data_IF_538427480687
#
_entry.id   IF_538427480687
#
_cell.length_a   1.000
_cell.length_b   1.000
_cell.length_c   1.000
_cell.angle_alpha   90.00
_cell.angle_beta   90.00
_cell.angle_gamma   90.00
#
_symmetry.space_group_name_H-M   'P 1'
#
loop_
_entity.id
_entity.type
_entity.pdbx_description
1 polymer ?
#
# COMPACT_ATOMS: atom_id res chain seq x y z
N UNK A 1 -37.79 1.52 8.74
CA UNK A 1 -37.02 2.81 8.26
C UNK A 1 -35.62 1.40 7.63
N UNK A 2 -35.08 2.42 6.93
CA UNK A 2 -34.29 1.82 6.04
C UNK A 2 -32.96 1.82 6.41
N UNK A 3 -32.22 1.08 6.98
CA UNK A 3 -30.42 0.75 6.99
C UNK A 3 -29.84 1.23 6.30
N UNK A 4 -28.83 2.49 6.06
CA UNK A 4 -28.27 2.76 5.41
C UNK A 4 -26.69 3.00 5.33
N UNK A 5 -25.30 2.39 4.88
CA UNK A 5 -23.76 2.21 5.41
C UNK A 5 -23.47 2.98 3.91
N UNK A 6 -23.05 4.18 4.32
CA UNK A 6 -22.28 4.93 3.51
C UNK A 6 -20.65 4.80 3.91
N UNK A 7 -20.21 4.67 2.30
CA UNK A 7 -18.58 4.07 2.79
C UNK A 7 -17.86 4.72 2.00
N UNK A 8 -16.60 5.54 2.86
CA UNK A 8 -16.03 7.03 2.07
C UNK A 8 -14.39 6.08 2.06
N UNK A 9 -14.06 6.20 0.92
CA UNK A 9 -12.82 5.66 0.69
C UNK A 9 -11.48 6.87 0.29
N UNK A 10 -10.43 7.20 1.11
CA UNK A 10 -9.44 8.15 1.08
C UNK A 10 -7.68 7.33 0.60
N UNK A 11 -7.12 7.87 -0.54
CA UNK A 11 -6.13 7.01 -0.94
C UNK A 11 -4.96 8.39 -0.79
N UNK A 12 -3.62 7.84 -0.08
CA UNK A 12 -2.65 9.05 0.18
C UNK A 12 -1.39 8.47 -0.33
N UNK A 13 -0.91 8.98 -1.24
CA UNK A 13 0.23 8.19 -1.68
C UNK A 13 1.82 8.48 -1.54
N UNK A 14 2.88 7.80 -1.38
CA UNK A 14 3.89 8.36 -0.32
C UNK A 14 4.17 8.75 0.66
N UNK A 15 3.15 7.68 1.41
CA UNK A 15 3.19 7.78 2.88
C UNK A 15 4.67 6.62 3.73
N UNK A 16 4.82 6.97 4.84
CA UNK A 16 5.47 5.92 5.39
C UNK A 16 4.98 5.26 6.57
N UNK A 17 5.24 4.02 6.49
CA UNK A 17 4.46 3.37 7.79
C UNK A 17 5.30 2.26 8.32
N UNK A 18 5.61 2.44 9.89
CA UNK A 18 6.80 1.57 10.43
C UNK A 18 6.34 0.16 10.69
N UNK A 19 6.36 -0.49 10.26
CA UNK A 19 6.56 -2.25 10.40
C UNK A 19 6.45 -2.69 11.92
N UNK A 20 5.25 -2.96 12.67
CA UNK A 20 5.21 -3.38 13.87
C UNK A 20 4.99 -5.11 13.72
N UNK A 21 4.40 -5.33 13.07
CA UNK A 21 4.30 -6.88 12.67
C UNK A 21 3.90 -7.80 11.63
N UNK A 22 4.81 -7.88 10.73
CA UNK A 22 4.47 -8.37 9.27
C UNK A 22 3.91 -9.54 9.20
N UNK A 23 3.42 -9.54 8.35
CA UNK A 23 3.05 -11.36 7.61
C UNK A 23 3.55 -12.14 7.26
N UNK A 24 4.48 -13.14 7.89
CA UNK A 24 5.33 -13.57 6.86
C UNK A 24 4.40 -15.28 6.25
N UNK A 25 3.44 -15.44 6.30
CA UNK A 25 3.32 -16.55 5.86
C UNK A 25 1.73 -16.01 5.44
N UNK A 26 0.95 -16.49 4.23
CA UNK A 26 -0.05 -16.76 3.71
C UNK A 26 -1.28 -17.60 4.73
N UNK A 27 -2.15 -17.15 4.81
CA UNK A 27 -3.35 -17.47 5.61
C UNK A 27 -4.43 -16.55 5.56
N UNK A 28 -5.38 -17.52 6.20
CA UNK A 28 -6.79 -16.35 6.58
C UNK A 28 -6.48 -15.49 8.07
N UNK A 29 -7.39 -14.83 8.06
CA UNK A 29 -7.20 -14.05 8.91
C UNK A 29 -6.06 -12.62 9.78
N UNK A 30 -4.94 -13.05 9.37
CA UNK A 30 -4.05 -12.34 9.64
C UNK A 30 -4.11 -10.90 9.40
N UNK A 31 -3.30 -10.16 9.77
CA UNK A 31 -3.38 -8.52 9.93
C UNK A 31 -2.38 -8.06 9.74
N UNK A 32 -1.60 -7.31 9.16
CA UNK A 32 -0.24 -6.42 9.36
C UNK A 32 -0.39 -5.46 10.30
N UNK A 33 0.79 -5.16 11.57
CA UNK A 33 0.46 -3.85 12.37
C UNK A 33 1.49 -3.00 12.03
N UNK A 34 1.04 -1.92 12.32
CA UNK A 34 2.34 -0.68 11.82
C UNK A 34 1.77 0.51 12.50
N UNK A 35 2.75 1.35 12.78
CA UNK A 35 2.85 2.83 13.37
C UNK A 35 2.18 3.85 12.20
N UNK A 36 2.00 4.59 11.91
CA UNK A 36 1.16 5.76 10.76
C UNK A 36 1.02 6.64 11.74
N UNK A 37 1.88 7.70 11.38
CA UNK A 37 1.47 9.03 12.12
C UNK A 37 1.43 9.10 13.53
N UNK A 38 2.32 8.38 14.20
CA UNK A 38 2.40 7.93 15.72
C UNK A 38 0.87 7.06 16.23
N UNK A 39 0.74 6.43 15.25
CA UNK A 39 -0.89 5.79 15.66
C UNK A 39 -0.98 3.88 14.95
N UNK A 40 -0.42 2.97 16.00
CA UNK A 40 -0.89 1.96 15.85
C UNK A 40 -2.37 1.90 15.22
N UNK A 41 -1.71 1.18 13.74
CA UNK A 41 -2.94 0.24 12.68
C UNK A 41 -2.92 -0.85 12.14
N UNK A 42 -3.84 -1.49 12.68
CA UNK A 42 -4.05 -2.79 11.62
C UNK A 42 -4.57 -2.34 10.35
N UNK A 43 -3.48 -3.26 9.21
CA UNK A 43 -3.93 -3.28 7.88
C UNK A 43 -4.04 -3.99 6.90
N UNK A 44 -4.57 -3.89 6.03
CA UNK A 44 -4.08 -5.35 4.70
C UNK A 44 -3.23 -4.94 4.08
N UNK A 45 -2.25 -5.84 3.44
CA UNK A 45 -1.42 -5.46 1.88
C UNK A 45 -2.53 -5.71 1.15
N UNK A 46 -2.34 -5.29 -0.45
CA UNK A 46 -3.28 -5.24 -1.15
C UNK A 46 -1.84 -5.98 -2.85
N UNK A 47 -0.66 -4.97 -2.25
CA UNK A 47 0.36 -5.36 -3.26
C UNK A 47 0.48 -7.00 -3.40
N UNK A 48 0.46 -7.82 -4.36
CA UNK A 48 0.31 -8.71 -4.23
C UNK A 48 2.04 -9.12 -4.82
N UNK A 49 2.67 -8.38 -5.28
CA UNK A 49 4.31 -8.23 -5.68
C UNK A 49 4.91 -8.15 -4.18
N UNK A 50 4.58 -7.14 -3.80
CA UNK A 50 5.51 -7.17 -2.25
C UNK A 50 5.14 -8.12 -1.42
N UNK A 51 4.01 -9.06 -1.72
CA UNK A 51 3.54 -9.90 -0.64
C UNK A 51 4.69 -11.50 -0.91
N UNK A 52 4.44 -11.23 -2.18
CA UNK A 52 5.27 -12.78 -3.01
C UNK A 52 6.69 -12.24 -2.56
N UNK A 53 6.94 -11.14 -2.46
CA UNK A 53 9.35 -10.88 -2.39
C UNK A 53 9.08 -11.32 -1.02
N UNK A 54 7.98 -10.80 0.20
CA UNK A 54 8.11 -11.57 1.18
C UNK A 54 8.11 -12.70 2.20
N UNK A 55 7.23 -13.54 1.03
CA UNK A 55 6.65 -14.89 1.56
C UNK A 55 7.89 -15.99 0.90
N UNK A 56 8.67 -15.09 -0.32
CA UNK A 56 9.74 -15.90 -0.77
C UNK A 56 10.82 -15.41 -0.01
N UNK A 57 10.65 -14.77 1.16
CA UNK A 57 12.06 -14.30 1.91
C UNK A 57 12.93 -13.21 1.21
N UNK A 58 12.63 -12.61 -0.03
CA UNK A 58 13.32 -11.54 -0.30
C UNK A 58 13.30 -9.93 0.55
N UNK A 59 12.35 -9.89 1.15
CA UNK A 59 12.34 -8.80 2.47
C UNK A 59 12.50 -9.14 3.71
N UNK A 60 13.69 -8.95 4.23
CA UNK A 60 13.87 -9.04 5.54
C UNK A 60 13.18 -7.84 6.60
N UNK A 61 12.48 -7.70 7.66
CA UNK A 61 12.46 -7.19 8.88
C UNK A 61 13.06 -7.26 9.73
N UNK A 62 13.47 -6.18 10.20
CA UNK A 62 14.47 -5.58 11.17
C UNK A 62 13.29 -4.99 11.95
N UNK A 63 13.88 -4.23 13.57
CA UNK A 63 13.15 -4.00 14.35
C UNK A 63 12.28 -2.74 13.84
N UNK A 64 13.47 -1.43 12.84
CA UNK A 64 12.62 -0.30 12.63
C UNK A 64 12.53 -0.44 11.12
N UNK A 65 11.56 -1.38 10.49
CA UNK A 65 11.34 -1.71 9.01
C UNK A 65 10.25 -0.71 8.74
N UNK A 66 10.53 0.23 7.93
CA UNK A 66 9.80 1.26 7.06
C UNK A 66 9.22 1.03 5.53
N UNK A 67 8.33 1.08 5.60
CA UNK A 67 7.76 1.03 3.78
C UNK A 67 7.13 2.38 3.50
N UNK A 68 7.34 2.62 1.94
CA UNK A 68 6.71 3.89 1.54
C UNK A 68 5.88 3.19 0.30
N UNK A 69 4.58 3.77 0.81
CA UNK A 69 3.29 3.24 0.03
C UNK A 69 2.28 3.74 0.00
N UNK A 70 1.28 3.42 -0.83
CA UNK A 70 -0.24 4.37 -0.99
C UNK A 70 -1.25 3.98 0.22
N UNK A 71 -1.29 4.64 0.93
CA UNK A 71 -2.37 4.32 2.34
C UNK A 71 -3.35 5.07 1.77
N UNK A 72 -4.48 3.14 1.95
CA UNK A 72 -5.77 3.49 1.67
C UNK A 72 -6.92 3.71 3.32
N UNK A 73 -7.48 4.57 3.47
CA UNK A 73 -8.56 4.74 4.69
C UNK A 73 -10.08 4.53 4.13
N UNK A 74 -10.36 4.12 4.82
CA UNK A 74 -11.90 3.50 4.44
C UNK A 74 -12.32 3.47 6.23
N UNK A 75 -12.92 4.37 5.58
CA UNK A 75 -14.34 5.20 6.53
C UNK A 75 -16.04 4.76 6.30
N UNK A 76 -16.39 3.99 7.40
CA UNK A 76 -17.85 3.93 6.78
C UNK A 76 -18.75 4.62 8.21
N UNK A 77 -20.00 4.99 8.11
CA UNK A 77 -21.00 5.91 8.74
C UNK A 77 -22.24 4.80 8.24
N UNK A 78 -22.37 4.88 9.57
CA UNK A 78 -24.00 3.95 9.86
C UNK A 78 -24.96 4.55 10.19
N UNK A 79 -26.18 5.09 9.06
CA UNK A 79 -27.58 5.13 9.75
C UNK A 79 -28.40 4.27 10.29
N UNK A 80 -28.73 4.31 11.91
CA UNK A 80 -29.76 3.46 12.34
C UNK A 80 -31.01 4.26 12.73
N UNK A 81 -32.22 4.21 12.56
CA UNK A 81 -32.93 4.94 13.15
C UNK A 81 -32.93 6.35 13.24
N UNK A 82 -32.53 6.92 12.41
CA UNK A 82 -32.18 8.72 12.08
C UNK A 82 -30.70 9.28 13.18
N UNK A 83 -30.30 8.04 13.75
CA UNK A 83 -28.96 8.29 13.96
C UNK A 83 -28.00 7.90 13.30
N UNK A 84 -26.66 8.95 13.92
CA UNK A 84 -25.78 8.73 12.82
C UNK A 84 -24.21 7.64 13.82
N UNK A 85 -23.94 6.76 13.98
CA UNK A 85 -22.73 6.15 14.10
C UNK A 85 -21.30 6.22 13.38
N UNK A 86 -20.29 6.50 13.38
CA UNK A 86 -19.27 6.26 12.60
C UNK A 86 -18.12 4.73 13.02
N UNK A 87 -17.81 4.21 12.09
CA UNK A 87 -17.67 3.03 12.29
C UNK A 87 -16.24 3.09 12.47
N UNK A 88 -14.85 2.18 12.91
CA UNK A 88 -13.90 2.26 13.10
C UNK A 88 -12.86 2.13 11.35
N UNK A 89 -11.92 3.23 11.49
CA UNK A 89 -11.78 2.87 10.06
C UNK A 89 -11.07 2.00 9.87
N UNK A 90 -10.90 1.32 8.51
CA UNK A 90 -9.96 -0.24 7.88
C UNK A 90 -9.28 0.43 7.28
N UNK A 91 -7.75 -0.07 7.28
CA UNK A 91 -6.75 0.37 6.47
C UNK A 91 -6.30 -0.73 5.67
N UNK A 92 -5.43 -0.12 3.95
CA UNK A 92 -5.21 -1.13 3.60
C UNK A 92 -4.27 -0.45 2.92
N UNK A 93 -2.69 -0.87 2.14
CA UNK A 93 -2.07 -0.63 1.65
C UNK A 93 -1.60 -1.26 0.36
N UNK A 94 -1.22 -0.41 -0.71
CA UNK A 94 -0.98 -0.40 -1.87
C UNK A 94 0.23 0.12 -2.60
N UNK A 95 0.52 0.18 -3.71
CA UNK A 95 1.98 0.65 -4.19
C UNK A 95 3.28 0.72 -3.24
N UNK A 96 3.60 -0.38 -2.82
CA UNK A 96 4.48 -0.37 -2.18
C UNK A 96 5.98 -0.22 -2.78
N UNK A 97 6.80 1.08 -2.44
CA UNK A 97 7.79 1.29 -3.53
C UNK A 97 8.70 1.02 -2.76
N UNK A 98 9.28 1.89 -1.61
CA UNK A 98 10.36 1.35 -1.40
C UNK A 98 9.94 1.01 0.32
N UNK A 99 11.19 0.12 0.98
CA UNK A 99 11.55 -0.43 2.55
C UNK A 99 12.78 -0.29 3.01
N UNK A 100 13.27 0.14 3.89
CA UNK A 100 14.18 0.85 4.47
C UNK A 100 13.98 -0.10 6.26
N UNK A 101 15.25 -0.68 6.74
CA UNK A 101 15.69 -0.70 8.38
C UNK A 101 16.68 -0.34 8.41
N UNK A 102 17.05 -0.74 10.29
CA UNK A 102 18.42 -0.01 10.78
C UNK A 102 19.97 -0.54 10.07
N UNK A 103 19.31 -1.35 9.10
CA UNK A 103 20.93 -2.52 8.79
C UNK A 103 21.09 -2.22 7.15
N UNK A 104 20.15 -1.51 6.43
CA UNK A 104 19.52 -1.60 4.79
C UNK A 104 19.61 0.07 4.29
N UNK A 105 20.54 0.18 3.44
CA UNK A 105 20.23 1.41 2.44
C UNK A 105 18.84 1.39 1.91
N UNK A 106 17.83 2.38 1.60
CA UNK A 106 16.70 2.62 0.94
C UNK A 106 16.26 1.41 -0.40
N UNK A 107 15.73 0.41 0.20
CA UNK A 107 15.41 -0.83 -0.86
C UNK A 107 14.55 -0.72 -1.93
N UNK A 108 14.67 -0.69 -2.82
CA UNK A 108 13.67 -0.25 -4.12
C UNK A 108 12.55 -1.85 -4.28
N UNK A 109 11.56 -1.85 -4.14
CA UNK A 109 10.49 -3.28 -4.50
C UNK A 109 10.56 -3.17 -6.52
N UNK A 110 10.55 -4.63 -6.66
CA UNK A 110 10.13 -5.12 -7.95
C UNK A 110 9.13 -4.01 -8.76
N UNK A 111 8.04 -3.72 -8.00
CA UNK A 111 7.13 -2.35 -8.68
C UNK A 111 7.86 -1.55 -8.91
N UNK A 112 8.24 -1.05 -8.11
CA UNK A 112 9.15 0.68 -8.11
C UNK A 112 10.33 0.72 -9.20
N UNK A 113 11.08 -0.89 -9.24
CA UNK A 113 12.02 -0.60 -10.54
C UNK A 113 11.13 -1.14 -11.91
N UNK A 114 9.88 -1.72 -12.24
CA UNK A 114 9.31 -1.27 -13.17
C UNK A 114 8.68 -0.58 -13.69
N UNK A 115 8.61 0.40 -12.56
CA UNK A 115 7.58 2.10 -12.82
C UNK A 115 9.16 2.96 -13.51
N UNK A 116 10.48 2.92 -12.97
CA UNK A 116 11.27 3.33 -13.16
C UNK A 116 12.06 2.59 -15.15
N UNK A 117 11.88 1.53 -15.07
CA UNK A 117 12.24 1.05 -16.51
C UNK A 117 11.08 1.43 -17.59
N UNK A 118 10.00 1.30 -17.12
CA UNK A 118 8.86 2.12 -18.13
C UNK A 118 9.05 3.48 -18.29
N UNK A 119 9.23 4.39 -17.07
CA UNK A 119 9.64 6.33 -17.57
C UNK A 119 10.82 6.40 -18.34
N UNK A 120 11.64 5.00 -18.25
CA UNK A 120 13.16 5.56 -19.11
C UNK A 120 12.98 4.72 -20.38
N UNK A 121 12.20 3.79 -20.80
CA UNK A 121 11.92 3.42 -21.86
C UNK A 121 11.63 4.57 -22.88
N UNK A 122 12.48 4.57 -23.52
CA UNK A 122 11.96 5.89 -25.32
C UNK A 122 10.60 5.24 -25.99
N UNK A 123 9.61 5.53 -26.55
CA UNK A 123 8.77 4.90 -27.22
C UNK A 123 8.76 4.84 -28.81
N UNK A 124 9.50 3.16 -29.02
CA UNK A 124 10.34 3.06 -30.50
C UNK A 124 9.33 3.21 -31.51
N UNK A 125 7.96 3.69 -31.47
CA UNK A 125 6.81 3.53 -32.36
C UNK A 125 6.32 5.29 -32.35
N UNK A 126 6.91 6.15 -31.91
CA UNK A 126 6.55 7.62 -32.39
C UNK A 126 7.33 8.22 -33.86
N UNK A 127 8.05 7.01 -34.48
CA UNK A 127 8.61 7.37 -35.71
C UNK A 127 8.06 7.02 -36.42
N UNK A 128 6.61 8.11 -37.17
CA UNK A 128 6.29 7.97 -38.33
C UNK A 128 5.05 9.27 -38.37
N UNK A 129 5.39 10.47 -38.07
CA UNK A 129 4.77 11.01 -39.42
C UNK A 129 5.97 12.22 -40.23
N UNK A 130 6.91 11.59 -40.73
CA UNK A 130 7.60 12.26 -41.55
C UNK A 130 6.80 12.37 -42.73
N UNK A 131 6.27 13.61 -43.13
CA UNK A 131 5.12 13.56 -44.42
C UNK A 131 6.68 13.54 -45.42
N UNK A 132 6.80 13.00 -46.49
CA UNK A 132 7.22 13.08 -47.56
C UNK A 132 6.76 13.82 -48.48
N UNK A 133 7.60 15.13 -48.58
CA UNK A 133 6.69 16.47 -49.44
C UNK A 133 7.62 16.61 -50.89
#
# INVERSE_FOLDING_TARGET
>A
MSDTTTEDKTEIAGTTIRILSPVLQQGHGKVWKGNYSGKTIDFKVLDKEFLEQVYNNEIKFGTNTVITCTLITITKKKVENGEHTNLKPEYAVKDILQWEDDNTFKNSTKQYKKIKANEQQLDLFNQDQIQYK
#
